data_IF_217976918191
#
_entry.id   IF_217976918191
#
_cell.length_a   1.000
_cell.length_b   1.000
_cell.length_c   1.000
_cell.angle_alpha   90.00
_cell.angle_beta   90.00
_cell.angle_gamma   90.00
#
_symmetry.space_group_name_H-M   'P 1'
#
loop_
_entity.id
_entity.type
_entity.pdbx_description
1 polymer ?
#
# COMPACT_ATOMS: atom_id res chain seq x y z
N UNK A 1 25.86 -7.88 28.39
CA UNK A 1 26.58 -8.02 26.81
C UNK A 1 26.06 -6.93 26.39
N UNK A 2 26.56 -5.28 26.09
CA UNK A 2 26.15 -3.89 25.02
C UNK A 2 26.36 -4.26 24.22
N UNK A 3 25.26 -4.34 23.38
CA UNK A 3 24.85 -3.69 22.02
C UNK A 3 26.50 -3.49 21.22
N UNK A 4 26.46 -2.45 21.67
CA UNK A 4 28.05 -1.71 21.20
C UNK A 4 29.12 -2.97 20.93
N UNK A 5 28.91 -4.04 21.52
CA UNK A 5 30.30 -4.66 21.78
C UNK A 5 30.45 -5.99 20.61
N UNK A 6 28.73 -6.16 19.94
CA UNK A 6 28.89 -7.15 18.66
C UNK A 6 28.38 -6.24 17.77
N UNK A 7 28.73 -4.56 17.11
CA UNK A 7 28.63 -4.19 15.76
C UNK A 7 27.22 -4.63 16.05
N UNK A 8 26.16 -4.79 16.35
CA UNK A 8 24.53 -5.32 16.15
C UNK A 8 23.92 -3.80 15.44
N UNK A 9 24.48 -2.49 15.76
CA UNK A 9 23.92 -1.59 14.99
C UNK A 9 24.31 -1.70 13.63
N UNK A 10 25.54 -1.80 13.43
CA UNK A 10 26.01 -2.06 11.98
C UNK A 10 24.92 -2.87 11.00
N UNK A 11 24.65 -3.87 11.52
CA UNK A 11 23.94 -5.19 11.17
C UNK A 11 22.28 -4.53 10.76
N UNK A 12 21.78 -3.78 11.66
CA UNK A 12 20.41 -3.01 11.74
C UNK A 12 20.48 -1.74 10.82
N UNK A 13 21.93 -1.16 10.67
CA UNK A 13 21.41 -0.40 9.44
C UNK A 13 21.55 -0.97 7.74
N UNK A 14 22.45 -2.29 7.57
CA UNK A 14 22.34 -3.19 6.64
C UNK A 14 20.73 -3.73 6.13
N UNK A 15 20.37 -3.82 7.09
CA UNK A 15 18.96 -4.62 6.90
C UNK A 15 17.53 -3.03 6.72
N UNK A 16 18.21 -2.10 7.58
CA UNK A 16 17.21 -1.18 7.42
C UNK A 16 17.64 -0.01 5.51
N UNK A 17 18.69 -0.63 5.43
CA UNK A 17 18.88 -0.32 3.70
C UNK A 17 18.10 -1.16 2.77
N UNK A 18 17.91 -2.16 3.06
CA UNK A 18 17.33 -3.55 2.34
C UNK A 18 15.45 -3.31 2.55
N UNK A 19 15.27 -2.13 3.52
CA UNK A 19 13.45 -2.29 3.98
C UNK A 19 12.72 -1.70 2.57
N UNK A 20 12.04 -2.20 2.46
CA UNK A 20 10.63 -1.72 0.97
C UNK A 20 9.99 -0.69 1.14
N UNK A 21 9.82 -0.06 2.56
CA UNK A 21 9.16 0.44 3.41
C UNK A 21 9.72 1.65 4.27
N UNK A 22 8.85 2.96 4.51
CA UNK A 22 9.60 3.55 5.77
C UNK A 22 9.24 3.08 7.31
N UNK A 23 8.01 1.96 6.87
CA UNK A 23 7.50 1.10 8.07
C UNK A 23 8.36 0.12 8.58
N UNK A 24 9.02 -0.77 7.64
CA UNK A 24 10.18 -0.83 7.89
C UNK A 24 11.40 -0.77 8.22
N UNK A 25 11.47 0.09 7.51
CA UNK A 25 13.13 1.27 8.65
C UNK A 25 12.34 1.40 10.16
N UNK A 26 11.33 2.07 10.05
CA UNK A 26 10.88 2.35 11.85
C UNK A 26 10.94 0.95 12.38
N UNK A 27 10.21 0.00 12.18
CA UNK A 27 10.32 -1.39 12.59
C UNK A 27 11.77 -1.54 13.01
N UNK A 28 13.15 -1.66 11.98
CA UNK A 28 14.08 -1.62 11.89
C UNK A 28 15.22 -1.23 13.02
N UNK A 29 14.64 0.36 13.27
CA UNK A 29 15.15 1.73 14.25
C UNK A 29 14.66 0.76 15.87
N UNK A 30 13.39 0.23 15.68
CA UNK A 30 12.94 -0.26 17.54
C UNK A 30 13.64 -1.88 17.82
N UNK A 31 14.34 -2.09 16.74
CA UNK A 31 14.95 -3.56 17.38
C UNK A 31 15.45 -3.34 18.55
N UNK A 32 15.72 -4.69 19.43
CA UNK A 32 16.57 -4.35 20.52
C UNK A 32 17.07 -6.24 20.87
N UNK A 33 18.13 -6.40 21.11
CA UNK A 33 18.22 -7.88 22.00
C UNK A 33 17.14 -8.65 22.59
N UNK A 34 16.80 -9.38 21.95
CA UNK A 34 15.82 -10.59 22.82
C UNK A 34 16.38 -11.37 23.52
N UNK A 35 16.27 -11.70 24.67
CA UNK A 35 16.98 -12.61 25.63
C UNK A 35 15.93 -13.74 26.31
N UNK A 36 14.57 -13.65 25.47
CA UNK A 36 13.95 -14.71 25.92
C UNK A 36 14.43 -15.53 25.20
N UNK A 37 14.66 -17.15 25.09
CA UNK A 37 14.86 -18.19 24.30
C UNK A 37 13.42 -18.44 23.32
N UNK A 38 12.39 -18.44 23.51
CA UNK A 38 10.48 -18.54 22.91
C UNK A 38 10.44 -17.75 22.02
N UNK A 39 11.09 -16.53 22.28
CA UNK A 39 10.48 -14.91 21.69
C UNK A 39 11.99 -15.20 20.37
N UNK A 40 12.86 -15.44 20.74
CA UNK A 40 14.06 -15.42 19.88
C UNK A 40 14.19 -16.42 18.74
N UNK A 41 13.29 -17.89 19.10
CA UNK A 41 12.93 -18.87 18.01
C UNK A 41 12.02 -18.82 17.62
N UNK A 42 10.72 -18.24 17.67
CA UNK A 42 9.70 -17.79 16.94
C UNK A 42 10.20 -16.18 15.95
N UNK A 43 10.92 -15.63 16.20
CA UNK A 43 11.54 -14.77 15.28
C UNK A 43 12.38 -15.17 14.31
N UNK A 44 13.30 -16.82 14.68
CA UNK A 44 13.77 -17.05 13.90
C UNK A 44 13.09 -18.10 12.98
N UNK A 45 12.51 -18.58 13.43
CA UNK A 45 11.47 -19.24 12.32
C UNK A 45 10.86 -18.35 11.51
N UNK A 46 10.53 -17.17 12.00
CA UNK A 46 9.36 -16.54 11.27
C UNK A 46 10.31 -15.93 10.00
N UNK A 47 11.85 -15.30 10.39
CA UNK A 47 12.86 -15.57 9.44
C UNK A 47 13.04 -16.36 8.35
N UNK A 48 13.41 -17.78 9.06
CA UNK A 48 13.43 -18.93 7.88
C UNK A 48 12.17 -19.04 7.09
N UNK A 49 10.81 -18.96 7.46
CA UNK A 49 9.92 -19.75 6.67
C UNK A 49 9.56 -18.25 5.43
N UNK A 50 10.36 -16.74 5.68
CA UNK A 50 10.21 -15.84 4.61
C UNK A 50 11.16 -16.03 3.66
N UNK A 51 12.22 -16.71 4.39
CA UNK A 51 13.51 -16.73 3.22
C UNK A 51 13.17 -18.50 2.46
N UNK A 52 12.36 -18.83 2.99
CA UNK A 52 11.94 -20.15 2.21
C UNK A 52 10.51 -20.10 0.79
N UNK A 53 9.81 -18.72 1.68
CA UNK A 53 9.39 -17.96 0.44
C UNK A 53 9.99 -17.13 -0.29
N UNK A 54 10.78 -16.61 -0.57
CA UNK A 54 11.89 -15.73 -1.25
C UNK A 54 12.30 -16.22 -2.21
N UNK A 55 12.52 -18.00 -2.02
CA UNK A 55 13.70 -18.67 -3.08
C UNK A 55 12.68 -19.48 -3.99
N UNK A 56 11.15 -20.04 -3.48
CA UNK A 56 10.36 -20.63 -3.99
C UNK A 56 9.13 -20.35 -4.42
N UNK A 57 8.55 -19.44 -3.71
CA UNK A 57 7.04 -18.60 -3.78
C UNK A 57 6.98 -17.21 -4.33
N UNK A 58 6.26 -17.03 -5.23
CA UNK A 58 6.10 -15.58 -5.74
C UNK A 58 5.36 -14.73 -4.66
N UNK A 59 5.72 -13.77 -4.11
CA UNK A 59 5.21 -13.46 -2.81
C UNK A 59 4.98 -11.88 -2.84
N UNK A 60 3.76 -11.23 -2.66
CA UNK A 60 3.11 -9.72 -2.87
C UNK A 60 4.47 -8.84 -2.05
N UNK A 61 5.19 -7.95 -3.11
CA UNK A 61 6.56 -7.28 -2.43
C UNK A 61 6.08 -6.11 -3.04
N UNK A 62 5.18 -5.29 -3.35
CA UNK A 62 5.08 -3.82 -3.15
C UNK A 62 3.39 -3.86 -2.86
N UNK A 63 3.14 -2.45 -2.80
CA UNK A 63 1.91 -1.80 -2.03
C UNK A 63 2.15 -1.13 -0.57
N UNK A 64 3.80 -0.95 -0.36
CA UNK A 64 3.77 -0.62 1.35
C UNK A 64 3.83 0.65 1.06
N UNK A 65 2.79 1.57 1.33
CA UNK A 65 2.76 3.09 1.64
C UNK A 65 2.60 3.49 3.08
N UNK A 66 3.21 4.23 3.53
CA UNK A 66 2.68 5.08 4.44
C UNK A 66 1.46 5.96 5.00
N UNK A 67 -0.18 5.51 5.05
CA UNK A 67 -0.80 6.00 4.85
C UNK A 67 -0.88 6.90 6.00
N UNK A 68 -0.58 6.64 7.14
CA UNK A 68 -0.99 7.09 8.27
C UNK A 68 -1.92 8.11 8.55
N UNK A 69 -0.63 8.97 8.08
CA UNK A 69 -1.16 10.90 8.24
C UNK A 69 -2.50 10.82 7.56
N UNK A 70 -2.48 10.34 6.60
CA UNK A 70 -3.40 10.53 5.47
C UNK A 70 -5.01 10.13 5.78
N UNK A 71 -5.07 8.74 7.08
CA UNK A 71 -6.13 8.23 7.83
C UNK A 71 -6.34 9.00 9.25
N UNK A 72 -5.63 9.33 9.79
CA UNK A 72 -5.46 10.27 10.78
C UNK A 72 -6.32 12.07 10.53
N UNK A 73 -5.49 12.36 9.57
CA UNK A 73 -6.10 14.00 8.68
C UNK A 73 -7.86 13.67 8.83
N UNK A 74 -8.37 12.76 8.01
CA UNK A 74 -9.46 12.47 7.55
C UNK A 74 -10.48 12.34 8.43
N UNK A 75 -10.24 12.28 9.94
CA UNK A 75 -11.16 11.83 11.09
C UNK A 75 -11.68 13.17 11.75
N UNK A 76 -10.95 14.39 10.99
CA UNK A 76 -11.42 15.50 11.34
C UNK A 76 -12.26 16.36 10.40
N UNK A 77 -13.48 16.75 11.01
CA UNK A 77 -14.58 17.15 10.44
C UNK A 77 -14.05 18.25 8.84
N UNK A 78 -14.72 18.09 7.98
CA UNK A 78 -14.40 18.91 7.28
C UNK A 78 -12.64 18.62 6.28
N UNK A 79 -12.30 18.02 6.49
CA UNK A 79 -11.14 17.01 6.15
C UNK A 79 -11.39 16.44 4.76
N UNK A 80 -10.50 16.13 3.94
CA UNK A 80 -10.74 14.98 2.57
C UNK A 80 -9.16 14.30 2.54
N UNK A 81 -9.52 13.53 1.91
CA UNK A 81 -7.92 12.68 1.39
C UNK A 81 -8.10 12.96 0.03
N UNK A 82 -6.34 13.52 -0.73
CA UNK A 82 -6.05 13.71 -1.54
C UNK A 82 -6.34 12.23 -2.72
N UNK A 83 -6.40 12.73 -4.14
CA UNK A 83 -6.88 11.27 -4.60
C UNK A 83 -5.17 10.47 -5.10
N UNK A 84 -3.72 11.15 -4.82
CA UNK A 84 -2.68 10.14 -4.36
C UNK A 84 -2.58 9.66 -3.48
N UNK A 85 -3.07 9.91 -2.31
CA UNK A 85 -3.11 9.58 -0.71
C UNK A 85 -3.86 8.55 -0.84
N UNK A 86 -4.90 8.36 -1.68
CA UNK A 86 -6.25 7.68 -1.38
C UNK A 86 -6.23 6.64 -3.07
N UNK A 87 -5.11 6.46 -3.39
CA UNK A 87 -4.56 5.64 -4.60
C UNK A 87 -3.19 4.69 -3.72
N UNK A 88 -2.72 5.46 -3.02
CA UNK A 88 -1.50 4.60 -2.07
C UNK A 88 -2.26 3.76 -1.18
N UNK A 89 -3.32 4.49 -0.29
CA UNK A 89 -4.59 3.65 0.42
C UNK A 89 -5.30 2.27 -0.14
N UNK A 90 -5.14 2.55 -1.46
CA UNK A 90 -5.94 1.39 -1.86
C UNK A 90 -4.97 0.37 -2.63
N UNK A 91 -3.73 0.68 -2.50
CA UNK A 91 -2.27 -0.12 -2.81
C UNK A 91 -2.12 -0.68 -1.87
N UNK A 92 -2.06 -0.24 -0.66
CA UNK A 92 -1.81 -0.77 0.58
C UNK A 92 -2.89 -1.66 1.07
N UNK A 93 -4.36 -1.55 0.72
CA UNK A 93 -5.27 -2.77 1.26
C UNK A 93 -4.95 -3.87 0.31
N UNK A 94 -4.62 -3.25 -0.91
CA UNK A 94 -4.54 -4.50 -1.93
C UNK A 94 -3.42 -5.57 -1.48
N UNK A 95 -2.15 -4.85 -1.01
CA UNK A 95 -1.21 -5.81 -0.78
C UNK A 95 -1.26 -6.32 0.45
N UNK A 96 -2.60 -6.11 1.57
CA UNK A 96 -3.08 -6.68 2.47
C UNK A 96 -3.70 -7.44 2.12
N UNK A 97 -4.77 -7.62 1.15
CA UNK A 97 -5.52 -8.50 1.09
C UNK A 97 -4.66 -9.90 0.35
N UNK A 98 -3.89 -9.57 -0.25
CA UNK A 98 -2.81 -10.33 -1.44
C UNK A 98 -1.90 -11.03 -0.13
N UNK A 99 -1.50 -10.43 0.58
CA UNK A 99 -0.83 -11.55 1.79
C UNK A 99 -1.68 -11.73 2.62
N UNK A 100 -2.63 -11.93 2.73
CA UNK A 100 -3.57 -13.08 4.08
C UNK A 100 -4.13 -13.88 3.15
N UNK A 101 -4.59 -13.60 1.47
CA UNK A 101 -4.70 -14.41 0.57
C UNK A 101 -3.81 -15.45 0.35
N UNK A 102 -2.52 -15.24 0.12
CA UNK A 102 -1.33 -15.84 -0.01
C UNK A 102 -0.81 -17.29 1.11
N UNK A 103 -1.43 -16.59 3.02
CA UNK A 103 -1.25 -17.30 3.97
C UNK A 103 -2.58 -18.25 3.97
N UNK A 104 -3.63 -17.64 3.17
CA UNK A 104 -4.89 -18.71 4.05
C UNK A 104 -5.10 -20.33 2.27
N UNK A 105 -4.20 -19.69 1.19
CA UNK A 105 -4.32 -20.52 0.66
C UNK A 105 -3.00 -21.73 0.63
N UNK A 106 -2.56 -21.76 1.62
CA UNK A 106 -1.48 -23.07 1.79
C UNK A 106 -2.02 -23.47 2.88
N UNK A 107 -1.49 -25.00 2.86
CA UNK A 107 -2.00 -26.10 4.08
C UNK A 107 -1.72 -25.61 5.57
N UNK A 108 -2.57 -25.76 6.07
CA UNK A 108 -1.98 -25.46 7.71
C UNK A 108 -0.76 -26.03 8.31
N UNK A 109 -0.18 -25.25 8.55
CA UNK A 109 1.75 -25.22 9.11
C UNK A 109 2.39 -25.41 8.05
N UNK A 110 2.41 -25.44 6.99
CA UNK A 110 3.48 -24.89 5.92
C UNK A 110 4.40 -23.42 6.28
N UNK A 111 4.06 -22.59 6.86
CA UNK A 111 4.48 -21.69 6.95
C UNK A 111 3.58 -21.22 8.34
N UNK A 112 3.86 -22.23 9.61
CA UNK A 112 2.97 -22.15 10.81
C UNK A 112 3.62 -20.45 11.64
N UNK A 113 4.78 -20.11 11.64
CA UNK A 113 4.74 -19.01 12.00
C UNK A 113 4.19 -17.57 11.68
N UNK A 114 4.41 -17.76 10.04
CA UNK A 114 4.16 -16.60 9.09
C UNK A 114 2.33 -16.69 9.48
N UNK A 115 1.62 -17.97 9.18
CA UNK A 115 0.48 -17.96 8.85
C UNK A 115 -0.56 -17.15 10.78
N UNK A 116 0.36 -17.96 11.50
CA UNK A 116 -0.42 -16.78 12.82
C UNK A 116 -0.23 -15.47 12.93
N UNK A 117 1.28 -14.90 12.53
CA UNK A 117 1.02 -13.56 12.29
C UNK A 117 -0.18 -12.89 11.26
N UNK A 118 -0.46 -13.95 10.21
CA UNK A 118 -1.26 -12.98 9.42
C UNK A 118 -2.82 -13.55 9.72
N UNK A 119 -2.79 -14.51 11.04
CA UNK A 119 -4.49 -14.69 11.15
C UNK A 119 -5.16 -13.90 11.76
N UNK A 120 -4.71 -12.95 12.53
CA UNK A 120 -5.85 -11.95 13.08
C UNK A 120 -5.63 -10.21 12.47
N UNK A 121 -5.08 -10.37 10.97
CA UNK A 121 -5.22 -8.96 9.94
C UNK A 121 -6.43 -9.25 9.36
N UNK A 122 -7.27 -8.37 9.14
CA UNK A 122 -8.21 -8.07 8.64
C UNK A 122 -8.66 -7.62 7.04
N UNK A 123 -9.34 -8.13 6.10
CA UNK A 123 -8.99 -7.12 5.14
C UNK A 123 -10.61 -5.81 4.83
N UNK A 124 -10.01 -5.50 3.71
CA UNK A 124 -11.18 -4.48 3.51
C UNK A 124 -11.38 -4.26 2.22
N UNK A 125 -12.59 -5.66 1.43
CA UNK A 125 -12.91 -5.53 0.20
C UNK A 125 -14.15 -4.65 -0.30
N UNK A 126 -14.55 -4.06 0.79
CA UNK A 126 -15.31 -2.34 0.70
C UNK A 126 -14.64 -1.17 0.67
N UNK A 127 -13.53 -1.41 1.14
CA UNK A 127 -12.59 0.12 1.06
C UNK A 127 -12.00 -0.10 -0.42
N UNK A 128 -12.13 -1.30 -1.16
CA UNK A 128 -11.29 -1.51 -2.24
C UNK A 128 -11.89 -1.33 -3.33
N UNK A 129 -13.21 -1.86 -3.30
CA UNK A 129 -14.42 -1.62 -4.27
C UNK A 129 -14.91 0.01 -4.04
N UNK A 130 -15.26 0.83 -3.03
CA UNK A 130 -15.50 1.71 -2.75
C UNK A 130 -14.26 2.95 -3.47
N UNK A 131 -13.03 3.02 -3.27
CA UNK A 131 -11.99 3.36 -3.90
C UNK A 131 -12.25 3.10 -5.60
N UNK A 132 -12.09 1.84 -5.86
CA UNK A 132 -12.31 1.44 -7.29
C UNK A 132 -13.53 2.40 -8.03
N UNK A 133 -14.21 2.52 -6.94
CA UNK A 133 -15.68 3.57 -7.79
C UNK A 133 -15.29 5.20 -8.22
N UNK A 134 -14.24 5.25 -7.43
CA UNK A 134 -13.72 6.94 -7.78
C UNK A 134 -12.41 6.55 -8.38
N UNK A 135 -11.78 6.10 -8.53
CA UNK A 135 -10.23 6.04 -9.31
C UNK A 135 -10.04 5.37 -10.24
N UNK A 136 -9.53 5.38 -11.22
CA UNK A 136 -9.05 4.63 -12.11
C UNK A 136 -7.47 3.48 -11.81
N UNK A 137 -7.31 3.00 -12.75
CA UNK A 137 -5.62 2.25 -12.75
C UNK A 137 -4.75 2.84 -12.03
N UNK A 138 -5.01 4.39 -12.44
CA UNK A 138 -3.84 5.28 -12.80
C UNK A 138 -3.58 5.99 -11.47
N UNK A 139 -4.87 5.75 -10.85
CA UNK A 139 -4.94 7.24 -9.28
C UNK A 139 -5.70 8.29 -10.10
N UNK A 140 -6.14 8.13 -11.12
CA UNK A 140 -7.01 9.45 -11.38
C UNK A 140 -8.42 9.32 -11.31
N UNK A 141 -8.83 10.61 -10.53
CA UNK A 141 -10.48 10.60 -10.11
C UNK A 141 -11.17 10.15 -12.11
N UNK A 142 -12.17 8.94 -11.79
CA UNK A 142 -13.00 8.75 -12.95
C UNK A 142 -14.29 9.79 -13.42
N UNK A 143 -14.44 10.32 -14.93
CA UNK A 143 -15.75 11.09 -14.80
C UNK A 143 -16.96 10.32 -14.17
N UNK A 144 -17.12 9.21 -13.76
CA UNK A 144 -18.01 8.28 -13.41
C UNK A 144 -18.21 8.57 -11.67
N UNK A 145 -17.25 9.00 -11.23
CA UNK A 145 -16.82 9.28 -9.42
C UNK A 145 -18.15 10.09 -9.33
N UNK A 146 -18.57 10.87 -10.04
CA UNK A 146 -20.31 10.92 -9.40
C UNK A 146 -20.90 11.82 -10.87
N UNK A 147 -22.16 11.43 -10.67
CA UNK A 147 -22.99 11.77 -12.03
C UNK A 147 -22.60 13.54 -12.02
N UNK A 148 -22.61 14.79 -11.25
CA UNK A 148 -22.31 15.89 -11.20
C UNK A 148 -21.10 16.26 -12.08
N UNK A 149 -19.99 15.27 -11.79
CA UNK A 149 -18.78 15.43 -12.16
C UNK A 149 -18.89 15.13 -13.32
N UNK A 150 -19.10 13.84 -13.66
CA UNK A 150 -19.67 13.57 -15.15
C UNK A 150 -20.61 14.54 -16.24
N UNK A 151 -21.43 14.93 -15.62
CA UNK A 151 -22.48 16.41 -16.47
C UNK A 151 -21.18 17.40 -16.19
N UNK A 152 -20.52 18.15 -15.45
CA UNK A 152 -19.63 19.04 -15.30
C UNK A 152 -18.48 18.86 -16.90
N UNK A 153 -17.84 17.86 -16.77
CA UNK A 153 -16.95 17.29 -17.48
C UNK A 153 -17.20 17.59 -19.03
N UNK A 154 -18.33 16.34 -19.39
CA UNK A 154 -19.24 16.79 -20.48
C UNK A 154 -19.34 18.18 -21.04
N UNK A 155 -19.96 19.02 -20.10
CA UNK A 155 -20.05 20.47 -20.84
C UNK A 155 -19.03 21.08 -21.13
N UNK A 156 -17.94 20.67 -20.12
CA UNK A 156 -16.46 21.34 -20.59
C UNK A 156 -15.65 21.13 -21.91
N UNK A 157 -15.69 19.48 -22.16
CA UNK A 157 -15.51 19.06 -23.41
C UNK A 157 -16.45 19.32 -24.74
N UNK A 158 -17.76 19.71 -24.73
CA UNK A 158 -18.96 20.50 -25.09
C UNK A 158 -18.03 21.68 -25.50
N UNK A 159 -17.96 23.28 -24.76
CA UNK A 159 -17.58 24.05 -24.74
C UNK A 159 -16.29 23.96 -25.52
N UNK A 160 -15.47 23.33 -25.45
CA UNK A 160 -13.90 23.34 -26.24
C UNK A 160 -13.97 22.76 -27.58
N UNK A 161 -14.70 22.09 -27.74
CA UNK A 161 -14.90 21.37 -28.90
C UNK A 161 -15.66 22.65 -29.86
N UNK A 162 -16.49 23.22 -29.50
CA UNK A 162 -17.18 24.52 -30.28
C UNK A 162 -16.01 25.50 -30.16
N UNK A 163 -15.51 25.86 -29.23
CA UNK A 163 -14.49 26.64 -29.60
C UNK A 163 -13.15 26.26 -30.73
N UNK A 164 -13.04 25.04 -30.61
CA UNK A 164 -11.94 24.67 -31.66
C UNK A 164 -12.63 24.44 -33.25
N UNK A 165 -14.10 24.31 -32.97
CA UNK A 165 -14.55 24.60 -34.36
C UNK A 165 -14.89 25.97 -34.99
N UNK A 166 -15.17 26.85 -34.00
CA UNK A 166 -15.39 28.24 -34.28
C UNK A 166 -14.41 28.76 -34.51
N UNK A 167 -12.84 28.26 -33.99
CA UNK A 167 -11.46 29.00 -34.25
C UNK A 167 -11.05 28.13 -35.84
N UNK A 168 -11.13 27.14 -36.00
CA UNK A 168 -11.32 26.20 -37.49
C UNK A 168 -11.71 27.02 -38.35
N UNK A 169 -12.99 28.01 -38.22
CA UNK A 169 -13.68 28.30 -39.47
C UNK A 169 -13.23 29.96 -39.45
N UNK A 170 -12.52 30.82 -39.00
CA UNK A 170 -11.97 31.45 -38.73
C UNK A 170 -11.07 31.42 -39.67
N UNK A 171 -9.33 30.26 -39.54
CA UNK A 171 -8.61 30.51 -39.80
C UNK A 171 -8.49 29.83 -41.11
N UNK A 172 -9.92 29.38 -41.50
CA UNK A 172 -10.31 29.02 -43.13
C UNK A 172 -11.04 30.14 -43.88
N UNK A 173 -11.39 31.40 -43.30
CA UNK A 173 -12.05 32.06 -43.74
C UNK A 173 -10.89 33.22 -43.97
N UNK A 174 -9.56 33.25 -43.97
CA UNK A 174 -8.48 34.00 -43.72
C UNK A 174 -7.25 33.48 -45.11
#
# INVERSE_FOLDING_TARGET
>A
MTEAKLSFGKIRDLVKAECLSDLGKEKCDKMSFLTNFDTILEEANRTNEFVRILQEEDFPTDGFYDVREAIQRIKVVGTYIEPAELFDLSRVVEAIGSIVTFFSNREEGTYYYLQELSRDVFTFPDIQRAIARILDKYGQVKDTASSKLGEIRREKSATEGSISRNMSSILRKA
#
